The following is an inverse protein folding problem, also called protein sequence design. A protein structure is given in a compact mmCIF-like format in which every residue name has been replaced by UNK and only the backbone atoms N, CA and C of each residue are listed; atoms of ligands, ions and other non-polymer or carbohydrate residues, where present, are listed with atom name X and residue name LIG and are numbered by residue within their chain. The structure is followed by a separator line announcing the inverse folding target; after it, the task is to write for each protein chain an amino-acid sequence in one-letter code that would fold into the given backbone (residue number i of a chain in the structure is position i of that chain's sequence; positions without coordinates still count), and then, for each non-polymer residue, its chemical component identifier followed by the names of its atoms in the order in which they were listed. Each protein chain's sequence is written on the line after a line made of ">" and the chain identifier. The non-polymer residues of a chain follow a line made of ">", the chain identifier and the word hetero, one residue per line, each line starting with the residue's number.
data_IF_777202836151
#
_entry.id   IF_777202836151
#
_cell.length_a   1.000
_cell.length_b   1.000
_cell.length_c   1.000
_cell.angle_alpha   90.00
_cell.angle_beta   90.00
_cell.angle_gamma   90.00
#
_symmetry.space_group_name_H-M   'P 1'
#
loop_
_entity.id
_entity.type
_entity.pdbx_description
1 polymer ?
#
# COMPACT_ATOMS: atom_id res chain seq x y z
N UNK A 1 -16.32 -43.63 -4.62
CA UNK A 1 -15.06 -44.21 -5.18
C UNK A 1 -15.43 -44.08 -6.55
N UNK A 2 -14.86 -42.61 -7.44
CA UNK A 2 -15.33 -42.61 -8.53
C UNK A 2 -13.69 -42.11 -9.36
N UNK A 3 -13.64 -42.99 -10.13
CA UNK A 3 -12.21 -42.85 -10.80
C UNK A 3 -11.95 -41.63 -11.82
N UNK A 4 -10.79 -41.25 -11.73
CA UNK A 4 -10.02 -39.90 -13.10
C UNK A 4 -10.15 -40.60 -13.98
N UNK A 5 -10.45 -41.70 -14.65
CA UNK A 5 -9.49 -41.79 -15.92
C UNK A 5 -10.80 -41.64 -17.20
N UNK A 6 -11.90 -41.18 -17.02
CA UNK A 6 -13.07 -41.48 -18.25
C UNK A 6 -13.40 -40.21 -18.90
N UNK A 7 -12.51 -39.58 -19.15
CA UNK A 7 -12.36 -38.00 -20.26
C UNK A 7 -11.72 -37.93 -21.58
N UNK A 8 -11.67 -38.98 -21.72
CA UNK A 8 -11.14 -38.92 -23.14
C UNK A 8 -11.28 -40.00 -24.00
N UNK A 9 -12.29 -39.51 -24.69
CA UNK A 9 -12.20 -40.57 -26.34
C UNK A 9 -13.68 -39.72 -26.40
N UNK A 10 -13.32 -38.72 -27.94
CA UNK A 10 -14.21 -38.54 -28.94
C UNK A 10 -14.05 -37.01 -29.22
N UNK A 11 -13.75 -37.18 -30.51
CA UNK A 11 -13.51 -35.98 -31.65
C UNK A 11 -12.61 -36.15 -32.08
N UNK A 12 -12.76 -37.30 -33.43
CA UNK A 12 -11.73 -37.21 -35.00
C UNK A 12 -13.02 -37.04 -36.01
N UNK A 13 -12.45 -35.57 -36.60
CA UNK A 13 -13.49 -35.68 -37.98
C UNK A 13 -13.51 -34.14 -38.06
N UNK A 14 -12.75 -33.92 -39.44
CA UNK A 14 -13.47 -33.09 -40.49
C UNK A 14 -12.63 -31.42 -40.67
N UNK A 15 -12.23 -31.47 -41.63
CA UNK A 15 -11.95 -30.08 -42.17
C UNK A 15 -11.09 -29.18 -42.46
N UNK A 16 -10.01 -29.38 -43.08
CA UNK A 16 -9.12 -28.50 -43.06
C UNK A 16 -9.21 -27.15 -44.04
N UNK A 17 -9.29 -26.01 -43.52
CA UNK A 17 -9.50 -24.80 -44.46
C UNK A 17 -8.43 -23.93 -43.69
N UNK A 18 -7.60 -23.75 -44.40
CA UNK A 18 -6.61 -22.31 -44.81
C UNK A 18 -7.00 -20.70 -44.66
N UNK A 19 -7.97 -20.51 -43.78
CA UNK A 19 -7.88 -19.16 -43.84
C UNK A 19 -6.74 -18.48 -43.75
N UNK A 20 -6.13 -17.44 -44.78
CA UNK A 20 -4.91 -16.41 -43.93
C UNK A 20 -5.17 -15.83 -43.38
N UNK A 21 -4.60 -15.45 -41.61
CA UNK A 21 -4.74 -14.53 -40.89
C UNK A 21 -3.56 -13.56 -41.57
N UNK A 22 -4.00 -13.01 -41.89
CA UNK A 22 -2.93 -11.40 -42.20
C UNK A 22 -2.62 -11.04 -40.26
N UNK A 23 -1.53 -11.39 -40.40
CA UNK A 23 -1.29 -10.80 -38.81
C UNK A 23 -0.86 -8.95 -38.87
N UNK A 24 -2.25 -8.57 -38.28
CA UNK A 24 -2.21 -7.23 -37.55
C UNK A 24 -1.23 -6.95 -36.76
N UNK A 25 -0.19 -6.65 -37.02
CA UNK A 25 1.09 -6.16 -35.42
C UNK A 25 0.34 -4.82 -35.15
N UNK A 26 -0.47 -5.29 -34.03
CA UNK A 26 -0.73 -4.24 -33.40
C UNK A 26 0.50 -3.60 -32.48
N UNK A 27 0.68 -2.75 -33.36
CA UNK A 27 2.00 -1.22 -32.80
C UNK A 27 1.08 -0.87 -31.34
N UNK A 28 1.97 -1.74 -30.42
CA UNK A 28 1.69 -0.99 -29.33
C UNK A 28 1.92 0.44 -28.79
N UNK A 29 1.11 1.19 -28.83
CA UNK A 29 0.64 2.62 -28.70
C UNK A 29 1.26 2.36 -27.21
N UNK A 30 2.67 3.57 -27.29
CA UNK A 30 3.08 3.79 -26.32
C UNK A 30 1.91 4.63 -25.31
N UNK A 31 1.98 4.53 -24.70
CA UNK A 31 0.83 5.17 -23.69
C UNK A 31 1.62 6.53 -22.95
N UNK A 32 0.92 7.62 -23.19
CA UNK A 32 1.39 8.38 -23.07
C UNK A 32 1.84 8.64 -21.50
N UNK A 33 2.86 8.89 -20.65
CA UNK A 33 3.07 9.67 -19.61
C UNK A 33 1.56 10.00 -18.26
N UNK A 34 1.31 9.30 -17.11
CA UNK A 34 0.38 9.80 -16.85
C UNK A 34 0.99 11.24 -16.14
N UNK A 35 0.17 12.58 -16.53
CA UNK A 35 0.39 13.67 -15.37
C UNK A 35 -0.63 13.94 -14.37
N UNK A 36 -0.47 14.19 -13.50
CA UNK A 36 -1.25 14.29 -12.59
C UNK A 36 -1.93 15.44 -12.61
N UNK A 37 -2.97 15.72 -12.21
CA UNK A 37 -4.01 16.70 -12.05
C UNK A 37 -4.05 17.19 -10.78
N UNK A 38 -4.91 18.86 -10.55
CA UNK A 38 -5.33 19.30 -9.71
C UNK A 38 -6.24 18.48 -8.34
N UNK A 39 -6.70 17.41 -8.79
CA UNK A 39 -8.00 16.88 -8.30
C UNK A 39 -6.64 15.24 -7.29
N UNK A 40 -5.47 15.35 -8.06
CA UNK A 40 -4.71 14.42 -7.66
C UNK A 40 -3.96 14.51 -6.08
N UNK A 41 -3.20 13.55 -5.73
CA UNK A 41 -2.62 13.56 -4.17
C UNK A 41 -1.84 12.71 -4.23
N UNK A 42 -0.72 13.06 -4.14
CA UNK A 42 0.46 11.63 -3.23
C UNK A 42 0.27 11.45 -2.39
N UNK A 43 -0.13 10.44 -1.58
CA UNK A 43 0.03 10.14 -0.72
C UNK A 43 1.15 8.77 -0.17
N UNK A 44 2.27 9.54 1.36
CA UNK A 44 3.40 8.99 0.75
C UNK A 44 3.51 8.30 2.60
N UNK A 45 3.29 7.00 2.21
CA UNK A 45 2.95 6.04 3.58
C UNK A 45 4.38 5.93 3.95
N UNK A 46 4.36 6.69 6.00
CA UNK A 46 5.05 5.62 6.44
C UNK A 46 6.66 5.35 6.43
N UNK A 47 7.17 6.36 5.48
CA UNK A 47 8.72 6.63 5.18
C UNK A 47 9.27 7.14 6.33
N UNK A 48 9.15 6.47 7.36
CA UNK A 48 9.95 6.60 8.81
C UNK A 48 11.16 5.79 9.26
N UNK A 49 11.65 6.43 10.04
CA UNK A 49 13.39 5.28 10.52
C UNK A 49 12.93 4.20 10.94
N UNK A 50 11.89 3.52 11.67
CA UNK A 50 11.74 2.19 12.04
C UNK A 50 11.78 1.33 11.03
N UNK A 51 10.97 2.20 9.81
CA UNK A 51 10.67 0.87 8.53
C UNK A 51 11.64 0.93 7.47
N UNK A 52 12.99 2.12 7.70
CA UNK A 52 14.19 1.34 7.00
C UNK A 52 15.55 0.78 7.05
N UNK A 53 15.89 0.23 6.44
CA UNK A 53 17.60 -0.81 7.18
C UNK A 53 17.93 0.35 8.02
N UNK A 54 18.36 -1.01 9.17
CA UNK A 54 18.28 -0.39 10.86
C UNK A 54 17.48 0.00 11.45
N UNK A 55 15.70 0.00 11.40
CA UNK A 55 14.97 0.52 12.15
C UNK A 55 14.44 -1.14 12.48
N UNK A 56 13.64 -0.72 13.63
CA UNK A 56 13.23 -1.60 14.32
C UNK A 56 12.29 -2.71 13.93
N UNK A 57 11.35 -2.52 12.95
CA UNK A 57 10.87 -2.91 11.81
C UNK A 57 11.11 -2.76 10.18
N UNK A 58 12.74 -3.28 10.38
CA UNK A 58 12.63 -2.31 8.87
C UNK A 58 12.43 -3.08 7.84
N UNK A 59 12.00 -2.67 6.96
CA UNK A 59 11.91 -3.20 5.42
C UNK A 59 12.92 -3.35 4.59
N UNK A 60 12.83 -4.50 3.70
CA UNK A 60 14.28 -4.92 2.87
C UNK A 60 14.24 -3.28 1.84
N UNK A 61 15.17 -2.91 1.67
CA UNK A 61 15.10 -2.06 0.97
C UNK A 61 14.22 -0.90 0.81
N UNK A 62 13.63 -0.45 1.90
CA UNK A 62 13.15 0.55 2.36
C UNK A 62 13.47 2.18 2.31
N UNK A 63 14.50 2.12 2.47
CA UNK A 63 15.49 3.47 2.02
C UNK A 63 15.75 3.60 0.26
N UNK A 64 15.56 2.47 -0.26
CA UNK A 64 15.67 2.73 -2.06
C UNK A 64 14.33 3.46 -2.18
N UNK A 65 13.35 3.40 -2.05
CA UNK A 65 11.95 3.98 -1.66
C UNK A 65 12.14 5.65 -2.56
N UNK A 66 12.83 6.34 -1.50
CA UNK A 66 13.46 7.19 -1.03
C UNK A 66 13.90 8.70 -1.88
N UNK A 67 14.26 8.04 -3.15
CA UNK A 67 15.00 8.99 -4.27
C UNK A 67 13.93 8.62 -5.32
N UNK A 68 13.25 8.40 -5.64
CA UNK A 68 11.94 7.64 -6.23
C UNK A 68 11.09 8.54 -5.86
N UNK A 69 10.63 8.58 -4.41
CA UNK A 69 9.32 9.93 -4.30
C UNK A 69 10.01 11.21 -3.68
N UNK A 70 11.12 11.56 -4.05
CA UNK A 70 12.13 13.06 -3.93
C UNK A 70 11.33 13.20 -5.92
N UNK A 71 11.88 12.49 -6.83
CA UNK A 71 11.78 12.78 -7.73
C UNK A 71 10.12 12.88 -8.25
N UNK A 72 9.25 12.01 -7.92
CA UNK A 72 7.83 11.85 -7.96
C UNK A 72 6.82 12.66 -7.25
N UNK A 73 7.36 13.32 -6.35
CA UNK A 73 7.09 14.47 -5.24
C UNK A 73 6.27 15.63 -6.15
N UNK A 74 7.66 16.02 -7.12
CA UNK A 74 7.35 17.73 -7.54
C UNK A 74 6.03 17.64 -8.35
N UNK A 75 5.82 16.66 -9.15
CA UNK A 75 4.25 16.53 -9.91
C UNK A 75 3.54 16.54 -9.43
N UNK A 76 3.35 16.27 -8.17
CA UNK A 76 2.20 16.67 -7.75
C UNK A 76 1.78 17.60 -6.74
N UNK A 77 0.26 18.36 -6.76
CA UNK A 77 0.39 19.80 -6.44
C UNK A 77 0.03 19.48 -4.99
N UNK A 78 -0.28 18.18 -4.99
CA UNK A 78 -1.42 18.09 -3.33
C UNK A 78 -0.27 16.49 -2.99
N UNK A 79 0.36 16.86 -2.25
CA UNK A 79 1.18 16.07 -1.24
C UNK A 79 0.83 15.78 0.44
N UNK A 80 0.57 14.60 0.53
CA UNK A 80 0.17 13.87 1.99
C UNK A 80 1.44 13.19 3.02
N UNK A 81 1.72 13.29 4.08
CA UNK A 81 2.33 12.00 4.26
C UNK A 81 1.36 11.56 5.56
N UNK A 82 2.23 10.24 5.93
CA UNK A 82 1.33 9.45 7.05
C UNK A 82 2.44 8.99 7.60
N UNK A 83 2.23 9.15 9.31
CA UNK A 83 3.33 8.23 10.15
C UNK A 83 2.70 7.62 11.44
N UNK A 84 3.03 6.27 11.26
CA UNK A 84 2.82 5.45 12.66
C UNK A 84 3.18 6.36 13.61
N UNK A 85 2.46 6.62 14.77
CA UNK A 85 2.59 7.09 15.90
C UNK A 85 1.96 6.88 17.20
N UNK A 86 2.96 5.31 17.01
CA UNK A 86 2.73 4.47 18.52
C UNK A 86 2.91 4.94 19.71
N UNK A 87 1.53 4.82 20.89
CA UNK A 87 1.90 4.66 22.10
C UNK A 87 3.06 3.98 22.73
N UNK A 88 3.77 3.96 24.08
CA UNK A 88 4.74 2.95 24.47
C UNK A 88 3.47 1.85 24.96
N UNK A 89 3.77 0.80 24.80
CA UNK A 89 2.54 -0.37 24.99
C UNK A 89 1.30 -0.50 24.03
N UNK A 90 1.96 0.09 22.63
CA UNK A 90 0.91 0.16 22.52
C UNK A 90 -0.07 -1.36 21.78
N UNK A 91 -1.26 -1.75 21.57
CA UNK A 91 -1.84 -2.97 21.61
C UNK A 91 -1.51 -4.27 20.78
N UNK A 92 -0.64 -3.44 19.51
CA UNK A 92 0.02 -4.10 18.40
C UNK A 92 1.42 -4.26 18.71
N UNK A 93 1.73 -3.85 19.77
CA UNK A 93 3.37 -4.83 19.91
C UNK A 93 3.22 -6.01 20.70
N UNK A 94 4.31 -7.24 20.43
CA UNK A 94 4.27 -8.18 21.18
C UNK A 94 4.60 -7.91 22.48
N UNK A 95 5.46 -7.09 22.75
CA UNK A 95 5.89 -6.75 24.29
C UNK A 95 4.93 -6.56 25.08
N UNK A 96 3.64 -5.93 24.58
CA UNK A 96 2.37 -5.93 25.34
C UNK A 96 1.67 -7.01 25.46
N UNK A 97 2.18 -8.40 25.65
CA UNK A 97 1.41 -9.62 25.33
C UNK A 97 2.35 -10.57 25.67
N UNK A 98 2.37 -11.06 27.47
CA UNK A 98 2.83 -12.18 28.20
C UNK A 98 2.92 -13.10 27.09
N UNK A 99 4.63 -14.01 27.07
CA UNK A 99 4.62 -14.81 26.47
C UNK A 99 4.59 -14.30 24.82
N UNK A 100 4.78 -13.58 24.11
CA UNK A 100 4.22 -13.63 22.61
C UNK A 100 5.58 -12.97 22.21
N UNK A 101 5.48 -13.11 20.85
CA UNK A 101 6.89 -12.93 19.88
C UNK A 101 6.41 -12.08 18.78
N UNK A 102 7.20 -11.45 17.94
CA UNK A 102 6.82 -10.50 17.21
C UNK A 102 6.58 -11.34 15.90
N UNK A 103 5.51 -10.84 14.93
CA UNK A 103 4.76 -11.92 13.46
C UNK A 103 3.83 -12.96 14.08
N UNK A 104 3.57 -13.24 15.38
CA UNK A 104 2.48 -13.97 16.22
C UNK A 104 1.25 -13.41 16.00
N UNK A 105 -0.01 -13.60 16.28
CA UNK A 105 -1.23 -13.20 16.05
C UNK A 105 -1.53 -13.26 17.44
N UNK A 106 -2.68 -12.67 17.81
CA UNK A 106 -3.57 -12.29 19.05
C UNK A 106 -5.02 -12.12 18.35
N UNK A 107 -6.48 -12.04 18.97
CA UNK A 107 -7.12 -12.24 19.00
C UNK A 107 -8.05 -11.02 19.67
N UNK A 108 -8.59 -9.51 19.15
CA UNK A 108 -8.55 -8.50 19.78
C UNK A 108 -10.56 -8.07 19.18
N UNK A 109 -10.92 -7.44 19.78
CA UNK A 109 -11.96 -7.11 19.55
C UNK A 109 -12.72 -6.32 18.02
N UNK A 110 -11.03 -5.43 17.57
CA UNK A 110 -11.39 -5.43 16.41
C UNK A 110 -11.35 -6.51 15.38
N UNK A 111 -10.79 -7.83 15.66
CA UNK A 111 -10.24 -9.06 14.82
C UNK A 111 -9.24 -9.40 14.92
N UNK A 112 -8.33 -10.30 14.11
CA UNK A 112 -7.53 -10.75 14.29
C UNK A 112 -6.05 -9.68 14.24
N UNK A 113 -5.21 -9.51 15.36
CA UNK A 113 -4.26 -8.69 15.26
C UNK A 113 -2.45 -9.31 14.70
N UNK A 114 -1.78 -8.74 13.87
CA UNK A 114 -0.61 -9.29 13.61
C UNK A 114 0.37 -8.46 14.91
N UNK A 115 1.33 -9.04 15.48
CA UNK A 115 2.08 -8.42 16.76
C UNK A 115 3.29 -8.00 16.07
N UNK A 116 3.88 -6.60 16.21
CA UNK A 116 4.87 -6.23 15.73
C UNK A 116 5.88 -5.84 16.99
N UNK A 117 7.38 -5.90 16.48
CA UNK A 117 8.20 -5.05 17.38
C UNK A 117 7.38 -4.03 18.27
N UNK A 118 8.41 -3.39 18.99
CA UNK A 118 7.89 -2.09 19.14
C UNK A 118 8.72 -0.80 17.69
N UNK A 119 7.94 -0.27 17.53
CA UNK A 119 8.46 0.26 16.35
C UNK A 119 7.61 2.02 16.40
N UNK A 120 8.08 2.91 15.63
CA UNK A 120 7.57 4.25 15.65
C UNK A 120 6.71 5.02 16.91
N UNK A 121 7.42 4.87 17.82
CA UNK A 121 7.00 4.86 19.08
C UNK A 121 7.46 6.19 19.30
N UNK A 122 5.97 7.01 19.71
CA UNK A 122 5.78 8.49 19.96
C UNK A 122 7.06 9.44 20.34
N UNK A 123 7.79 10.57 20.16
CA UNK A 123 8.97 10.98 20.57
C UNK A 123 10.63 10.75 20.43
N UNK A 124 10.69 9.03 19.52
CA UNK A 124 11.73 8.41 19.40
C UNK A 124 12.06 8.99 18.39
N UNK A 125 13.28 8.73 17.85
CA UNK A 125 13.71 8.26 16.42
C UNK A 125 12.98 7.91 15.65
N UNK A 126 13.11 6.66 16.16
CA UNK A 126 12.23 5.95 15.00
C UNK A 126 11.14 6.11 14.55
N UNK A 127 10.40 6.97 14.77
CA UNK A 127 8.93 7.20 14.39
C UNK A 127 9.02 8.76 13.41
N UNK A 128 10.40 9.24 13.49
CA UNK A 128 10.79 10.23 12.61
C UNK A 128 10.87 9.87 11.46
N UNK A 129 10.48 10.89 10.57
CA UNK A 129 10.48 10.44 8.70
C UNK A 129 12.03 10.69 8.09
N UNK A 130 11.68 9.51 7.68
CA UNK A 130 14.16 8.89 7.11
C UNK A 130 14.32 10.32 6.87
N UNK A 131 15.69 9.76 7.04
CA UNK A 131 16.79 10.96 6.45
C UNK A 131 16.43 11.30 4.83
N UNK A 132 17.07 12.42 4.45
CA UNK A 132 16.87 12.41 2.92
C UNK A 132 15.35 12.54 2.07
N UNK A 133 14.34 12.12 2.84
CA UNK A 133 12.82 12.42 1.90
C UNK A 133 12.83 13.94 2.46
N UNK A 134 12.42 14.46 1.24
CA UNK A 134 12.52 15.60 0.76
C UNK A 134 11.39 16.16 -0.32
N UNK A 135 10.13 16.35 0.98
CA UNK A 135 8.59 16.36 0.52
C UNK A 135 8.24 17.86 0.79
N UNK A 136 8.62 19.23 0.68
CA UNK A 136 8.83 20.03 2.21
C UNK A 136 7.58 20.87 1.47
N UNK A 137 7.20 20.67 0.13
CA UNK A 137 5.61 20.77 -0.20
C UNK A 137 4.83 19.89 0.37
N UNK A 138 4.52 19.25 1.43
CA UNK A 138 3.56 18.75 1.56
C UNK A 138 2.62 19.27 2.59
N UNK A 139 1.36 19.46 2.54
CA UNK A 139 0.24 20.19 3.07
C UNK A 139 -0.18 19.64 4.32
N UNK A 140 -0.10 18.00 4.79
CA UNK A 140 -0.89 17.52 5.53
C UNK A 140 0.28 16.43 6.12
N UNK A 141 -0.01 15.85 7.52
CA UNK A 141 0.43 14.88 8.30
C UNK A 141 -0.08 14.53 8.76
N UNK A 142 -0.66 13.34 8.56
CA UNK A 142 -1.78 12.40 8.78
C UNK A 142 -0.61 11.48 10.30
N UNK A 143 -0.97 11.79 11.50
CA UNK A 143 -0.56 10.56 12.51
C UNK A 143 -1.62 9.09 12.61
N UNK A 144 -1.27 8.15 12.40
CA UNK A 144 -1.73 7.13 12.79
C UNK A 144 -1.58 5.94 13.65
N UNK A 145 -2.10 5.20 14.35
CA UNK A 145 -1.92 4.36 15.44
C UNK A 145 -1.75 5.06 16.82
N UNK A 146 -2.06 5.94 17.02
CA UNK A 146 -1.79 6.78 18.15
C UNK A 146 -2.77 6.37 19.72
N UNK A 147 -3.94 5.84 19.21
CA UNK A 147 -4.70 5.17 20.27
C UNK A 147 -3.84 3.74 20.47
N UNK A 148 -3.96 3.73 22.25
CA UNK A 148 -3.45 2.62 22.42
C UNK A 148 -4.04 1.46 22.13
N UNK A 149 -5.36 0.94 22.10
CA UNK A 149 -5.92 -0.06 22.52
C UNK A 149 -6.54 -0.28 20.58
N UNK A 150 -6.07 0.47 19.70
CA UNK A 150 -6.62 0.08 18.56
C UNK A 150 -5.18 0.21 17.00
N UNK A 151 -5.05 -0.81 16.65
CA UNK A 151 -4.12 -0.73 15.70
C UNK A 151 -4.66 0.48 14.11
N UNK A 152 -3.48 0.94 13.18
CA UNK A 152 -3.83 1.59 12.55
C UNK A 152 -2.66 1.00 11.41
N UNK A 153 -3.15 -0.22 10.29
CA UNK A 153 -2.46 0.52 9.00
C UNK A 153 -3.05 1.58 7.73
N UNK A 154 -3.95 1.31 7.90
CA UNK A 154 -4.81 2.57 6.70
C UNK A 154 -4.69 4.09 7.04
N UNK A 155 -4.16 4.75 6.31
CA UNK A 155 -4.03 6.63 6.31
C UNK A 155 -5.46 6.69 6.46
N UNK A 156 -6.77 5.89 6.10
CA UNK A 156 -8.60 6.46 6.54
C UNK A 156 -9.21 5.94 7.63
N UNK A 157 -8.78 4.88 8.05
CA UNK A 157 -9.36 3.92 9.10
C UNK A 157 -8.59 3.17 9.68
N UNK A 158 -8.64 3.85 10.81
CA UNK A 158 -8.04 2.84 12.01
C UNK A 158 -8.87 0.96 12.12
N UNK A 159 -8.25 -0.13 12.35
CA UNK A 159 -7.97 -1.56 12.48
C UNK A 159 -9.59 -1.57 12.91
N UNK A 160 -10.30 -0.96 13.46
CA UNK A 160 -11.54 -1.26 13.87
C UNK A 160 -12.54 -1.35 13.10
N UNK A 161 -12.35 -0.28 12.04
CA UNK A 161 -13.09 0.21 10.53
C UNK A 161 -14.01 1.13 10.49
N UNK A 162 -14.29 1.56 11.86
CA UNK A 162 -15.07 2.37 12.65
C UNK A 162 -14.27 3.85 12.79
N UNK A 163 -13.24 3.82 13.30
CA UNK A 163 -12.24 5.29 13.79
C UNK A 163 -11.62 5.88 12.74
N UNK A 164 -12.32 6.93 12.08
CA UNK A 164 -11.53 7.50 11.18
C UNK A 164 -10.28 8.46 11.55
N UNK A 165 -9.23 8.80 10.69
CA UNK A 165 -8.35 9.33 10.82
C UNK A 165 -7.92 11.11 10.57
N UNK A 166 -9.13 11.28 9.93
CA UNK A 166 -9.29 12.43 9.38
C UNK A 166 -9.02 13.04 8.10
N UNK A 167 -8.31 11.97 7.37
CA UNK A 167 -7.69 12.20 6.00
C UNK A 167 -8.96 12.19 4.91
N UNK A 168 -10.03 10.73 4.87
CA UNK A 168 -11.06 11.24 4.57
C UNK A 168 -11.79 12.86 3.46
N UNK A 169 -12.33 13.04 4.76
CA UNK A 169 -12.55 14.72 5.51
C UNK A 169 -11.85 15.88 4.46
N UNK A 170 -10.40 15.78 4.98
CA UNK A 170 -9.36 16.55 4.15
C UNK A 170 -9.65 16.53 3.00
N UNK A 171 -9.65 15.29 2.20
CA UNK A 171 -9.44 15.13 1.09
C UNK A 171 -10.61 15.75 0.09
N UNK A 172 -11.47 15.57 0.55
CA UNK A 172 -13.09 16.15 0.69
C UNK A 172 -13.39 16.98 0.29
N UNK A 173 -12.88 18.33 1.21
CA UNK A 173 -12.89 19.48 1.32
C UNK A 173 -11.91 20.08 0.45
N UNK A 174 -10.64 19.35 -0.44
CA UNK A 174 -10.20 20.06 -1.41
C UNK A 174 -10.73 19.77 -2.65
N UNK A 175 -11.98 18.31 -2.64
CA UNK A 175 -11.98 17.97 -3.90
C UNK A 175 -11.13 17.36 -4.72
N UNK A 176 -9.97 16.30 -3.68
CA UNK A 176 -9.30 15.52 -4.11
C UNK A 176 -10.20 14.19 -4.43
N UNK A 177 -9.98 14.17 -5.69
CA UNK A 177 -10.64 12.84 -6.18
C UNK A 177 -9.79 10.88 -6.36
N UNK A 178 -8.33 11.71 -6.85
CA UNK A 178 -7.59 10.23 -6.86
C UNK A 178 -6.01 10.60 -6.20
N UNK A 179 -5.78 9.26 -5.33
CA UNK A 179 -4.63 9.10 -4.33
C UNK A 179 -3.89 8.20 -5.19
N UNK A 180 -2.54 8.77 -5.02
CA UNK A 180 -1.38 7.97 -5.94
C UNK A 180 -0.56 8.02 -4.04
N UNK A 181 -0.29 6.55 -4.27
CA UNK A 181 0.33 6.04 -2.90
C UNK A 181 1.67 5.36 -3.73
N UNK A 182 2.50 5.73 -2.41
CA UNK A 182 3.94 5.18 -2.17
C UNK A 182 4.11 5.31 -0.39
N UNK A 183 5.53 3.94 -0.33
CA UNK A 183 6.25 4.72 0.68
C UNK A 183 6.06 2.75 1.23
N UNK A 184 5.78 2.59 2.51
CA UNK A 184 6.09 1.23 3.09
C UNK A 184 4.86 0.99 4.14
N UNK A 185 4.22 -0.25 4.23
CA UNK A 185 4.80 -1.47 3.45
C UNK A 185 3.81 -1.88 2.99
N UNK A 186 4.01 -2.29 1.48
CA UNK A 186 2.98 -2.59 0.71
C UNK A 186 2.07 -3.06 0.81
N UNK A 187 2.49 -4.18 1.55
CA UNK A 187 1.56 -5.13 1.94
C UNK A 187 0.23 -5.32 3.06
N UNK A 188 0.88 -3.84 4.09
CA UNK A 188 0.07 -3.74 4.98
C UNK A 188 -0.34 -2.01 4.70
N UNK A 189 0.71 -0.97 5.40
CA UNK A 189 0.11 0.12 5.22
C UNK A 189 -0.54 0.76 4.17
N UNK A 190 0.53 0.75 2.62
CA UNK A 190 0.03 0.89 1.80
C UNK A 190 -1.79 0.21 1.13
N UNK A 191 -1.41 -1.12 1.13
CA UNK A 191 -2.45 -1.92 0.46
C UNK A 191 -3.97 -1.42 1.55
N UNK A 192 -3.85 -1.28 2.76
CA UNK A 192 -5.26 -1.22 3.64
C UNK A 192 -5.41 0.83 3.35
N UNK A 193 -4.77 1.04 3.23
CA UNK A 193 -5.07 2.93 2.90
C UNK A 193 -5.72 3.04 1.36
N UNK A 194 -4.92 1.81 0.11
CA UNK A 194 -5.90 1.89 -1.56
C UNK A 194 -6.49 1.39 -1.15
N UNK A 195 -6.94 -0.06 -0.58
CA UNK A 195 -8.32 -0.70 -0.48
C UNK A 195 -9.17 0.14 0.28
N UNK A 196 -9.11 1.35 1.25
CA UNK A 196 -9.93 1.91 2.22
C UNK A 196 -10.10 3.64 1.12
N UNK A 197 -9.12 3.87 0.77
CA UNK A 197 -9.64 4.74 -0.43
C UNK A 197 -11.04 4.51 -1.76
N UNK A 198 -10.14 3.27 -1.95
CA UNK A 198 -11.62 2.41 -3.06
C UNK A 198 -12.98 2.40 -2.65
N UNK A 199 -12.99 2.09 -0.98
CA UNK A 199 -14.47 1.95 -0.43
C UNK A 199 -14.84 3.22 -0.12
N UNK A 200 -14.01 4.23 0.44
CA UNK A 200 -14.45 6.08 0.27
C UNK A 200 -14.77 6.67 -0.50
N UNK A 201 -15.23 6.20 -1.74
CA UNK A 201 -15.00 6.30 -3.44
C UNK A 201 -13.86 7.20 -4.04
N UNK A 202 -12.74 7.46 -3.33
CA UNK A 202 -11.54 7.54 -4.54
C UNK A 202 -10.80 6.58 -5.18
N UNK A 203 -10.84 7.22 -6.24
CA UNK A 203 -9.60 6.40 -7.35
C UNK A 203 -8.24 6.10 -6.22
N UNK A 204 -7.53 5.13 -6.46
CA UNK A 204 -6.33 4.92 -6.03
C UNK A 204 -5.49 4.24 -7.16
N UNK A 205 -4.43 4.54 -6.64
CA UNK A 205 -3.45 4.19 -7.95
C UNK A 205 -1.78 3.97 -6.99
N UNK A 206 -1.54 2.62 -6.91
CA UNK A 206 -0.15 2.05 -6.42
C UNK A 206 1.13 2.57 -7.46
N UNK A 207 2.05 3.27 -6.67
CA UNK A 207 3.60 3.33 -7.39
C UNK A 207 4.38 2.29 -7.34
N UNK A 208 4.21 1.16 -7.71
CA UNK A 208 5.07 0.16 -7.09
C UNK A 208 6.40 -0.15 -6.95
N UNK A 209 7.17 0.57 -7.71
CA UNK A 209 8.32 0.51 -8.07
C UNK A 209 8.65 1.66 -6.46
N UNK A 210 8.00 2.58 -6.19
CA UNK A 210 8.16 3.39 -4.68
C UNK A 210 7.24 2.85 -3.62
N UNK A 211 7.33 1.81 -3.80
CA UNK A 211 7.01 0.99 -2.29
C UNK A 211 8.05 -0.40 -2.28
N UNK A 212 7.93 -0.72 -0.96
CA UNK A 212 8.67 -2.21 -0.14
C UNK A 212 7.93 -2.49 0.68
N UNK A 213 7.83 -4.20 0.11
CA UNK A 213 6.83 -4.81 1.29
C UNK A 213 7.68 -6.06 2.15
N UNK A 214 6.74 -6.34 3.31
CA UNK A 214 7.48 -7.47 4.66
C UNK A 214 7.60 -8.46 3.88
N UNK A 215 6.43 -8.94 3.24
CA UNK A 215 6.21 -10.46 2.43
C UNK A 215 5.93 -11.31 3.26
N UNK A 216 5.47 -11.19 4.88
CA UNK A 216 5.17 -11.49 5.59
C UNK A 216 4.07 -13.08 5.20
N UNK A 217 4.69 -14.33 4.98
CA UNK A 217 3.62 -15.82 4.53
C UNK A 217 3.30 -15.24 3.56
N UNK A 218 3.53 -14.52 2.57
CA UNK A 218 2.81 -14.53 0.53
C UNK A 218 2.07 -13.17 0.73
N UNK A 219 1.96 -11.86 1.93
CA UNK A 219 0.99 -11.04 2.35
C UNK A 219 1.51 -10.38 1.06
N UNK A 220 2.40 -10.08 0.42
CA UNK A 220 2.52 -9.13 -0.98
C UNK A 220 1.69 -9.85 -1.63
N UNK A 221 1.09 -10.80 -2.66
CA UNK A 221 0.68 -11.70 -3.29
C UNK A 221 -0.56 -11.56 -3.04
N UNK A 222 -0.75 -11.45 -1.72
CA UNK A 222 -2.39 -11.35 -0.95
C UNK A 222 -3.42 -9.71 -1.59
N UNK A 223 -1.94 -9.27 -1.10
CA UNK A 223 -2.60 -7.85 -1.30
C UNK A 223 -2.59 -6.98 -2.11
N UNK A 224 -1.79 -7.37 -3.24
CA UNK A 224 -1.66 -7.17 -4.79
C UNK A 224 -2.73 -7.93 -5.41
N UNK A 225 -3.49 -8.82 -5.16
CA UNK A 225 -4.96 -9.35 -5.55
C UNK A 225 -5.96 -8.34 -4.87
N UNK A 226 -6.13 -8.25 -3.63
CA UNK A 226 -7.22 -7.83 -3.20
C UNK A 226 -7.43 -6.37 -3.74
N UNK A 227 -6.08 -5.40 -3.71
CA UNK A 227 -5.72 -4.53 -4.10
C UNK A 227 -6.34 -4.32 -5.86
N UNK A 228 -5.86 -4.93 -6.87
CA UNK A 228 -6.49 -5.29 -8.05
C UNK A 228 -7.78 -5.33 -8.18
N UNK A 229 -8.16 -6.39 -6.87
CA UNK A 229 -9.60 -7.30 -7.05
C UNK A 229 -10.56 -5.60 -6.75
N UNK A 230 -10.32 -5.00 -5.63
CA UNK A 230 -10.63 -3.78 -5.27
C UNK A 230 -10.50 -2.29 -6.83
N UNK A 231 -10.23 -2.88 -7.82
CA UNK A 231 -10.15 -1.56 -8.70
C UNK A 231 -8.83 -0.67 -8.55
N UNK A 232 -7.83 -1.11 -7.52
CA UNK A 232 -6.65 -0.21 -7.69
C UNK A 232 -5.80 -0.41 -8.41
N UNK A 233 -5.18 0.93 -9.25
CA UNK A 233 -4.24 0.57 -10.45
C UNK A 233 -3.22 0.57 -9.95
N UNK A 234 -1.95 -0.13 -10.70
CA UNK A 234 -0.55 -0.73 -10.61
C UNK A 234 0.25 0.28 -11.74
N UNK A 235 1.14 0.97 -11.45
CA UNK A 235 1.72 1.78 -12.34
C UNK A 235 3.25 1.89 -11.77
N UNK A 236 3.97 2.30 -12.91
CA UNK A 236 5.90 2.70 -12.25
C UNK A 236 5.73 3.64 -12.36
N UNK A 237 6.81 3.85 -11.65
CA UNK A 237 7.42 5.73 -11.47
C UNK A 237 7.44 6.49 -12.45
N UNK A 238 8.18 5.28 -14.33
CA UNK A 238 8.55 5.59 -15.12
C UNK A 238 7.18 6.27 -15.78
N UNK A 239 6.03 5.51 -15.33
CA UNK A 239 4.76 6.00 -16.26
C UNK A 239 4.55 7.55 -16.10
N UNK A 240 4.80 8.23 -15.08
CA UNK A 240 4.21 9.95 -14.30
C UNK A 240 4.98 10.40 -14.94
N UNK A 241 4.97 11.54 -15.76
CA UNK A 241 5.36 13.08 -16.32
C UNK A 241 6.03 13.62 -14.97
N UNK A 242 7.31 13.25 -14.68
CA UNK A 242 7.88 14.36 -13.79
C UNK A 242 8.76 15.80 -14.61
#
# INVERSE_FOLDING_TARGET
>A
MTNRRDFLKTMAGGGLVLAGVAGAAGGARAQGKIKPGGTDVLLVVDVQNCFIPGGSLAVNGGDEIVPIINRLAPAFRNVVLTQDWHTPGHISFASSHAGKKPFETVQLDYGTQVLWPDHCVQGTPGADLAPGLHVSQAQLIIRKGYRQQVDSYSAFLEADKKTHTGLAGYLKERSLKHVYLVGLATDFCVAWSALDARKLGFEATVIEDATRGIDAGGSMGKAWADMTGAGVKRVKSSDIAV
#
